data_IF_530921581046
#
_entry.id   IF_530921581046
#
_cell.length_a   1.000
_cell.length_b   1.000
_cell.length_c   1.000
_cell.angle_alpha   90.00
_cell.angle_beta   90.00
_cell.angle_gamma   90.00
#
_symmetry.space_group_name_H-M   'P 1'
#
loop_
_entity.id
_entity.type
_entity.pdbx_description
1 polymer ?
#
# COMPACT_ATOMS: atom_id res chain seq x y z
N UNK A 1 4.89 4.33 22.61
CA UNK A 1 4.65 5.57 22.60
C UNK A 1 4.75 5.81 21.18
N UNK A 2 3.48 6.48 20.70
CA UNK A 2 2.53 6.79 19.18
C UNK A 2 3.69 6.77 18.29
N UNK A 3 3.97 6.11 17.01
CA UNK A 3 4.93 6.70 16.09
C UNK A 3 4.86 8.42 15.93
N UNK A 4 3.56 8.94 15.84
CA UNK A 4 3.93 10.18 15.28
C UNK A 4 4.94 11.20 16.22
N UNK A 5 5.41 10.52 17.38
CA UNK A 5 6.39 11.38 18.12
C UNK A 5 7.60 10.45 17.45
N UNK A 6 7.66 9.94 16.97
CA UNK A 6 9.36 9.36 15.93
C UNK A 6 10.01 10.29 15.29
N UNK A 7 11.44 10.03 15.55
CA UNK A 7 11.79 11.11 14.42
C UNK A 7 12.59 10.30 13.63
N UNK A 8 12.66 8.65 13.11
CA UNK A 8 13.24 7.76 12.12
C UNK A 8 12.51 6.23 12.47
N UNK A 9 12.63 5.21 11.41
CA UNK A 9 12.11 4.15 11.32
C UNK A 9 13.16 3.53 12.50
N UNK A 10 12.85 2.50 13.52
CA UNK A 10 13.46 1.66 14.31
C UNK A 10 14.73 0.87 13.58
N UNK A 11 15.54 0.92 14.32
CA UNK A 11 16.61 -0.37 13.67
C UNK A 11 16.14 -1.20 13.05
N UNK A 12 15.65 -1.94 14.20
CA UNK A 12 14.61 -3.18 14.15
C UNK A 12 14.25 -3.26 13.11
N UNK A 13 13.21 -2.63 12.36
CA UNK A 13 12.48 -2.57 11.34
C UNK A 13 13.60 -2.56 10.03
N UNK A 14 14.29 -1.55 10.25
CA UNK A 14 14.95 -1.74 8.49
C UNK A 14 15.47 -2.69 8.85
N UNK A 15 16.09 -3.62 10.06
CA UNK A 15 16.47 -5.00 9.51
C UNK A 15 16.30 -6.06 9.15
N UNK A 16 14.69 -6.25 9.54
CA UNK A 16 13.94 -7.09 8.97
C UNK A 16 13.24 -6.68 7.48
N UNK A 17 13.50 -5.49 6.77
CA UNK A 17 13.50 -5.25 5.78
C UNK A 17 14.86 -5.48 4.50
N UNK A 18 15.34 -5.54 5.42
CA UNK A 18 17.32 -6.00 4.78
C UNK A 18 17.20 -7.33 4.66
N UNK A 19 16.97 -7.82 5.88
CA UNK A 19 16.94 -9.05 5.93
C UNK A 19 16.32 -9.93 4.30
N UNK A 20 15.08 -9.56 4.77
CA UNK A 20 14.23 -9.95 3.62
C UNK A 20 14.42 -9.76 2.09
N UNK A 21 15.20 -8.29 1.83
CA UNK A 21 15.61 -8.24 0.40
C UNK A 21 16.81 -9.03 -0.21
N UNK A 22 17.75 -9.47 0.71
CA UNK A 22 18.72 -10.35 0.32
C UNK A 22 18.22 -12.04 0.47
N UNK A 23 17.37 -11.93 1.13
CA UNK A 23 16.97 -13.84 0.66
C UNK A 23 16.12 -14.03 -0.88
N UNK A 24 16.93 -14.51 -1.63
CA UNK A 24 17.05 -15.52 -3.12
C UNK A 24 16.02 -15.85 -3.71
N UNK A 25 15.24 -16.59 -2.84
CA UNK A 25 13.93 -17.86 -2.78
C UNK A 25 13.05 -16.75 -3.17
N UNK A 26 12.25 -17.42 -4.37
CA UNK A 26 10.84 -16.64 -4.66
C UNK A 26 9.60 -16.94 -3.78
N UNK A 27 10.16 -16.56 -2.62
CA UNK A 27 8.83 -15.98 -1.52
C UNK A 27 7.82 -15.00 -2.33
N UNK A 28 6.79 -15.10 -3.34
CA UNK A 28 6.14 -14.57 -3.96
C UNK A 28 5.63 -13.29 -2.77
N UNK A 29 5.80 -13.23 -1.49
CA UNK A 29 5.15 -12.59 -0.43
C UNK A 29 6.36 -11.83 0.38
N UNK A 30 7.93 -12.37 0.27
CA UNK A 30 8.98 -11.65 1.38
C UNK A 30 8.28 -10.47 1.61
N UNK A 31 7.92 -9.42 1.08
CA UNK A 31 7.82 -8.16 1.77
C UNK A 31 6.54 -7.93 2.50
N UNK A 32 5.62 -9.32 2.58
CA UNK A 32 4.34 -9.33 3.54
C UNK A 32 4.55 -8.96 4.80
N UNK A 33 5.38 -9.56 5.83
CA UNK A 33 5.93 -9.87 7.29
C UNK A 33 6.39 -8.82 7.52
N UNK A 34 7.30 -8.12 6.44
CA UNK A 34 8.03 -6.78 6.82
C UNK A 34 6.72 -5.27 6.78
N UNK A 35 6.06 -5.36 5.71
CA UNK A 35 5.17 -4.58 6.03
C UNK A 35 3.65 -4.53 6.93
N UNK A 36 3.68 -6.04 6.99
CA UNK A 36 2.54 -6.04 8.71
C UNK A 36 3.19 -5.63 9.86
N UNK A 37 4.89 -5.71 9.76
CA UNK A 37 4.78 -4.85 11.01
C UNK A 37 5.24 -3.66 11.14
N UNK A 38 5.16 -2.83 9.88
CA UNK A 38 5.31 -1.58 9.61
C UNK A 38 4.29 -1.29 9.90
N UNK A 39 3.19 -1.46 9.22
CA UNK A 39 1.85 -0.97 9.42
C UNK A 39 1.53 -0.91 11.24
N UNK A 40 1.81 -2.01 11.91
CA UNK A 40 1.36 -2.75 13.24
C UNK A 40 2.70 -1.58 13.57
N UNK A 41 3.29 -1.07 13.65
CA UNK A 41 4.35 -0.25 14.24
C UNK A 41 3.57 1.39 14.11
N UNK A 42 3.00 1.69 13.06
CA UNK A 42 2.72 3.05 12.73
C UNK A 42 0.96 2.97 13.79
N UNK A 43 0.53 1.93 13.45
CA UNK A 43 -1.02 2.06 14.35
C UNK A 43 -0.98 2.27 15.70
N UNK A 44 0.06 1.61 16.35
CA UNK A 44 0.39 1.75 17.46
C UNK A 44 -0.21 -0.36 18.26
N UNK A 45 0.91 -0.84 18.25
CA UNK A 45 0.83 -1.86 18.47
C UNK A 45 0.40 -2.12 19.55
N UNK A 46 -0.32 -1.48 20.54
CA UNK A 46 -0.96 -1.52 21.79
C UNK A 46 -2.47 -1.02 21.81
N UNK A 47 -2.52 0.04 20.35
CA UNK A 47 -3.88 0.08 20.35
C UNK A 47 -5.23 -0.86 19.84
N UNK A 48 -6.26 -0.48 20.27
CA UNK A 48 -7.43 -1.17 19.72
C UNK A 48 -8.71 -0.64 18.80
N UNK A 49 -7.89 0.76 18.54
CA UNK A 49 -8.71 1.43 17.51
C UNK A 49 -8.53 1.26 16.38
N UNK A 50 -7.32 0.69 15.89
CA UNK A 50 -7.21 -0.10 15.02
C UNK A 50 -6.67 -1.63 14.59
N UNK A 51 -6.88 -2.37 13.31
CA UNK A 51 -6.30 -3.29 13.54
C UNK A 51 -5.56 -3.78 11.83
N UNK A 52 -5.05 -4.49 11.32
CA UNK A 52 -4.37 -4.97 10.17
C UNK A 52 -4.98 -6.52 9.88
N UNK A 53 -5.31 -6.26 8.82
CA UNK A 53 -6.13 -7.41 8.15
C UNK A 53 -5.70 -7.92 6.63
N UNK A 54 -4.98 -9.09 6.41
CA UNK A 54 -4.94 -9.48 4.82
C UNK A 54 -6.11 -9.82 3.87
N UNK A 55 -6.25 -8.91 2.96
CA UNK A 55 -7.29 -9.38 2.04
C UNK A 55 -6.77 -10.05 0.94
N UNK A 56 -7.63 -11.01 0.20
CA UNK A 56 -7.48 -11.81 -1.35
C UNK A 56 -8.35 -11.17 -2.35
N UNK A 57 -8.24 -11.03 -3.41
CA UNK A 57 -8.89 -10.31 -4.06
C UNK A 57 -10.38 -11.34 -4.27
N UNK A 58 -11.18 -10.84 -5.06
CA UNK A 58 -12.54 -11.69 -5.23
C UNK A 58 -12.26 -12.72 -6.35
N UNK A 59 -12.41 -13.97 -6.06
CA UNK A 59 -12.22 -15.01 -6.46
C UNK A 59 -12.65 -15.26 -8.23
N UNK A 60 -13.72 -14.18 -8.51
CA UNK A 60 -13.88 -13.94 -9.95
C UNK A 60 -13.10 -13.67 -10.88
N UNK A 61 -11.88 -13.35 -10.66
CA UNK A 61 -10.93 -13.40 -11.54
C UNK A 61 -9.50 -14.18 -11.76
N UNK A 62 -9.58 -15.42 -10.92
CA UNK A 62 -9.13 -16.11 -11.12
C UNK A 62 -9.47 -17.75 -11.66
N UNK A 63 -9.50 -17.88 -12.89
CA UNK A 63 -9.82 -19.17 -13.38
C UNK A 63 -8.36 -19.98 -13.78
N UNK A 64 -8.29 -20.57 -12.41
CA UNK A 64 -7.46 -21.86 -12.29
C UNK A 64 -5.95 -21.69 -12.21
N UNK A 65 -6.00 -22.23 -10.95
CA UNK A 65 -4.01 -22.47 -11.05
C UNK A 65 -3.45 -21.48 -10.53
N UNK A 66 -3.64 -20.98 -9.21
CA UNK A 66 -2.12 -20.99 -8.10
C UNK A 66 -2.53 -20.56 -6.96
N UNK A 67 -2.47 -20.72 -6.00
CA UNK A 67 -2.73 -20.29 -4.71
C UNK A 67 -1.49 -18.62 -3.79
N UNK A 68 -2.20 -18.48 -4.18
CA UNK A 68 -1.95 -16.81 -4.05
C UNK A 68 -2.80 -16.45 -2.50
N UNK A 69 -2.02 -16.60 -1.79
CA UNK A 69 -3.12 -17.01 -0.55
C UNK A 69 -2.76 -15.39 0.47
N UNK A 70 -2.10 -14.67 0.07
CA UNK A 70 -2.75 -12.93 0.69
C UNK A 70 -1.83 -12.42 -0.75
N UNK A 71 -2.85 -11.14 -0.52
CA UNK A 71 -2.13 -10.39 -1.80
C UNK A 71 -2.52 -8.81 -1.64
N UNK A 72 -2.83 -8.27 -0.25
CA UNK A 72 -2.99 -7.17 0.05
C UNK A 72 -3.16 -6.61 1.68
N UNK A 73 -3.03 -5.79 2.23
CA UNK A 73 -3.01 -5.37 3.95
C UNK A 73 -3.96 -4.23 3.96
N UNK A 74 -4.98 -4.51 4.69
CA UNK A 74 -5.59 -3.01 5.27
C UNK A 74 -6.07 -2.70 6.08
N UNK A 75 -5.93 -1.55 6.93
CA UNK A 75 -6.11 -1.51 7.93
C UNK A 75 -7.27 -0.57 8.16
N UNK A 76 -8.34 -1.11 9.22
CA UNK A 76 -9.69 -1.11 9.48
C UNK A 76 -9.93 -0.05 10.83
N UNK A 77 -10.52 0.41 11.02
CA UNK A 77 -10.98 1.33 12.57
C UNK A 77 -11.98 -0.04 13.29
N UNK A 78 -12.06 0.59 14.55
CA UNK A 78 -12.70 -0.67 15.57
C UNK A 78 -14.07 -1.11 14.89
N UNK A 79 -14.67 -0.30 14.10
CA UNK A 79 -15.48 -1.30 13.53
C UNK A 79 -16.11 -1.95 12.01
N UNK A 80 -15.06 -2.35 12.07
CA UNK A 80 -13.97 -3.23 10.79
C UNK A 80 -14.53 -2.30 8.96
N UNK A 81 -14.18 -0.78 9.54
CA UNK A 81 -13.90 0.14 8.08
C UNK A 81 -12.97 0.34 7.84
N UNK A 82 -12.50 0.42 5.98
CA UNK A 82 -11.01 0.58 5.77
C UNK A 82 -10.70 2.32 5.33
N UNK A 83 -9.60 2.04 6.26
CA UNK A 83 -8.93 3.48 6.64
C UNK A 83 -7.79 3.38 5.66
N UNK A 84 -6.76 2.25 5.24
CA UNK A 84 -5.53 2.40 4.62
C UNK A 84 -5.61 1.02 3.63
N UNK A 85 -4.98 1.54 2.76
CA UNK A 85 -4.99 0.08 1.65
C UNK A 85 -3.50 0.37 1.38
N UNK A 86 -3.03 -1.19 1.70
CA UNK A 86 -1.49 -1.48 0.73
C UNK A 86 -1.53 -2.61 0.28
N UNK A 87 -1.28 -2.24 -1.20
CA UNK A 87 -0.97 -3.14 -1.69
C UNK A 87 0.69 -3.83 -2.46
N UNK A 88 1.12 -4.59 -1.74
CA UNK A 88 2.60 -5.22 -1.22
C UNK A 88 2.88 -6.41 -2.73
N UNK A 89 3.63 -5.39 -3.82
CA UNK A 89 5.07 -6.41 -4.62
C UNK A 89 6.17 -6.74 -4.56
N UNK A 90 6.66 -7.43 -5.44
CA UNK A 90 8.05 -7.45 -5.74
C UNK A 90 9.09 -6.31 -6.04
N UNK A 91 9.95 -5.84 -5.71
CA UNK A 91 10.83 -4.86 -6.45
C UNK A 91 11.49 -5.20 -8.03
N UNK A 92 11.19 -6.59 -8.46
CA UNK A 92 11.26 -6.68 -9.45
C UNK A 92 10.58 -5.80 -10.63
N UNK A 93 9.44 -5.69 -10.26
CA UNK A 93 7.85 -5.15 -10.55
C UNK A 93 8.39 -3.50 -11.19
N UNK A 94 8.79 -2.65 -10.39
CA UNK A 94 9.30 -1.42 -10.52
C UNK A 94 10.24 -1.29 -11.90
N UNK A 95 10.99 -2.47 -12.55
CA UNK A 95 11.25 -2.30 -13.38
C UNK A 95 10.75 -2.54 -14.82
N UNK A 96 9.44 -3.04 -14.53
CA UNK A 96 8.63 -3.43 -16.09
C UNK A 96 7.69 -2.62 -16.01
N UNK A 97 7.54 -1.97 -17.72
CA UNK A 97 6.13 -1.08 -17.38
C UNK A 97 4.87 -2.03 -17.20
N UNK A 98 4.42 -3.40 -17.80
CA UNK A 98 3.29 -3.88 -17.74
C UNK A 98 2.84 -3.83 -16.11
N UNK A 99 4.18 -4.34 -15.70
CA UNK A 99 3.97 -4.44 -13.96
C UNK A 99 3.69 -3.70 -13.33
N UNK A 100 4.17 -2.18 -13.66
CA UNK A 100 3.80 -0.82 -12.92
C UNK A 100 2.64 -0.59 -13.58
N UNK A 101 1.92 -0.12 -14.44
CA UNK A 101 0.85 -0.81 -14.97
C UNK A 101 -0.44 -1.73 -13.81
N UNK A 102 -0.06 -2.83 -14.13
CA UNK A 102 -0.58 -3.86 -13.47
C UNK A 102 -1.01 -3.22 -12.01
N UNK A 103 0.15 -2.74 -11.34
CA UNK A 103 0.27 -2.36 -9.76
C UNK A 103 -0.55 -1.39 -9.76
N UNK A 104 -0.65 0.15 -10.58
CA UNK A 104 -1.70 1.50 -10.76
C UNK A 104 -3.17 0.51 -10.95
N UNK A 105 -3.43 -0.37 -11.77
CA UNK A 105 -5.22 -1.05 -12.06
C UNK A 105 -5.11 -1.61 -10.56
N UNK A 106 -4.42 -2.52 -10.23
CA UNK A 106 -4.63 -3.36 -8.86
C UNK A 106 -5.32 -2.63 -7.76
N UNK A 107 -4.49 -1.34 -8.05
CA UNK A 107 -4.59 -0.30 -6.52
C UNK A 107 -6.03 -0.09 -6.83
N UNK A 108 -6.33 0.65 -7.95
CA UNK A 108 -7.85 1.40 -8.33
C UNK A 108 -8.68 0.71 -8.04
N UNK A 109 -8.64 -0.70 -8.52
CA UNK A 109 -9.65 -1.98 -8.22
C UNK A 109 -10.26 -1.78 -6.83
N UNK A 110 -8.73 -1.28 -5.74
CA UNK A 110 -9.11 -1.85 -4.36
C UNK A 110 -10.30 -0.16 -3.99
N UNK A 111 -9.80 0.71 -4.63
CA UNK A 111 -10.65 1.79 -4.30
C UNK A 111 -12.17 1.51 -4.89
N UNK A 112 -12.44 0.97 -5.66
CA UNK A 112 -13.88 0.64 -6.58
C UNK A 112 -14.49 -0.21 -5.31
N UNK A 113 -13.66 -0.94 -4.90
CA UNK A 113 -14.38 -1.98 -3.94
C UNK A 113 -14.27 -1.29 -2.65
N UNK A 114 -13.66 -0.35 -2.07
CA UNK A 114 -13.73 0.19 -0.09
C UNK A 114 -13.71 1.53 0.05
N UNK A 115 -13.91 2.09 -0.81
CA UNK A 115 -13.58 3.45 -0.91
C UNK A 115 -15.51 4.42 -0.07
N UNK A 116 -16.37 3.87 -0.84
CA UNK A 116 -17.28 4.04 -0.17
C UNK A 116 -17.92 3.21 1.35
N UNK A 117 -17.38 2.43 1.52
CA UNK A 117 -16.88 2.03 3.28
C UNK A 117 -16.23 2.78 3.95
N UNK A 118 -15.49 3.47 3.43
CA UNK A 118 -14.68 4.42 4.18
C UNK A 118 -14.96 5.02 4.62
N UNK A 119 -14.89 5.37 6.58
CA UNK A 119 -15.53 6.49 7.40
C UNK A 119 -15.22 7.67 7.53
N UNK A 120 -14.00 8.11 6.67
CA UNK A 120 -12.92 9.49 6.95
C UNK A 120 -13.46 10.04 5.49
N UNK A 121 -12.67 11.33 5.31
CA UNK A 121 -12.94 11.99 4.10
C UNK A 121 -12.18 11.49 2.93
N UNK A 122 -10.89 10.76 3.42
CA UNK A 122 -10.30 9.94 2.32
C UNK A 122 -9.71 8.89 2.55
N UNK A 123 -9.69 7.67 2.11
CA UNK A 123 -9.47 6.49 2.02
C UNK A 123 -7.54 6.34 1.51
N UNK A 124 -6.86 6.48 2.12
CA UNK A 124 -5.53 6.27 2.14
C UNK A 124 -5.11 5.04 0.92
N UNK A 125 -4.21 4.80 0.22
CA UNK A 125 -3.49 3.98 -0.31
C UNK A 125 -2.26 4.04 -0.88
N UNK A 126 -0.97 2.57 -0.46
CA UNK A 126 0.27 2.45 -0.39
C UNK A 126 0.12 1.52 -1.45
N UNK A 127 0.87 1.75 -2.66
CA UNK A 127 1.20 0.83 -3.80
C UNK A 127 2.90 0.56 -3.42
N UNK A 128 3.26 -0.21 -3.10
CA UNK A 128 4.73 -0.89 -2.69
C UNK A 128 5.01 -1.65 -3.86
N UNK A 129 6.27 -1.48 -4.49
CA UNK A 129 6.86 -2.19 -5.19
C UNK A 129 8.15 -2.37 -4.80
N UNK A 130 8.22 -4.00 -3.58
CA UNK A 130 9.66 -3.58 -2.49
C UNK A 130 9.62 -2.79 -1.47
N UNK A 131 10.33 -1.52 -1.76
CA UNK A 131 10.34 -0.33 -0.59
C UNK A 131 10.17 0.88 -1.42
N UNK A 132 9.84 0.59 -3.06
CA UNK A 132 9.69 1.55 -3.70
C UNK A 132 8.07 1.72 -3.35
N UNK A 133 7.49 2.71 -3.07
CA UNK A 133 6.39 3.34 -2.48
C UNK A 133 5.87 4.39 -3.53
N UNK A 134 4.38 4.43 -3.90
CA UNK A 134 3.74 5.22 -4.32
C UNK A 134 2.34 5.48 -3.79
N UNK A 135 1.92 6.55 -3.24
CA UNK A 135 0.91 6.80 -2.98
C UNK A 135 -0.37 7.28 -3.31
N UNK A 136 -1.75 7.02 -2.85
CA UNK A 136 -3.15 7.05 -3.20
C UNK A 136 -3.90 7.99 -2.24
N UNK A 137 -4.32 8.65 -2.51
CA UNK A 137 -5.96 8.96 -1.78
C UNK A 137 -7.33 9.65 -2.87
N UNK A 138 -7.98 8.80 -1.77
CA UNK A 138 -9.18 8.87 -2.71
C UNK A 138 -10.43 9.75 -1.78
N UNK A 139 -11.07 10.41 -2.43
CA UNK A 139 -11.49 11.02 -1.92
C UNK A 139 -13.42 10.81 -1.41
N UNK A 140 -14.12 10.27 -0.79
CA UNK A 140 -14.95 9.38 -0.17
C UNK A 140 -16.40 10.30 -1.12
N UNK A 141 -15.69 11.66 -1.15
CA UNK A 141 -17.40 12.58 -1.26
C UNK A 141 -17.78 12.68 -2.85
N UNK A 142 -16.32 13.03 -4.34
CA UNK A 142 -16.55 12.85 -5.04
C UNK A 142 -16.14 11.79 -5.84
N UNK A 143 -15.47 10.99 -5.11
CA UNK A 143 -14.86 9.09 -5.89
C UNK A 143 -13.40 9.29 -5.76
N UNK A 144 -12.88 10.42 -6.50
CA UNK A 144 -11.84 11.07 -7.14
C UNK A 144 -10.78 10.39 -6.39
N UNK A 145 -9.52 9.50 -7.39
CA UNK A 145 -8.45 9.02 -7.01
C UNK A 145 -7.43 10.30 -7.49
N UNK A 146 -6.59 9.92 -6.66
CA UNK A 146 -5.33 10.77 -6.89
C UNK A 146 -3.99 10.10 -6.57
N UNK A 147 -2.80 9.95 -7.55
CA UNK A 147 -2.80 10.03 -8.66
C UNK A 147 -3.93 10.04 -9.86
N UNK A 148 -4.03 11.25 -10.30
CA UNK A 148 -4.61 10.69 -11.67
C UNK A 148 -4.49 9.49 -12.96
N UNK A 149 -5.38 8.24 -13.08
CA UNK A 149 -4.99 7.71 -14.34
C UNK A 149 -4.48 8.26 -15.29
N UNK A 150 -3.02 7.48 -15.85
CA UNK A 150 -2.56 7.37 -17.04
C UNK A 150 -2.88 5.70 -17.36
N UNK A 151 -3.96 5.89 -18.58
CA UNK A 151 -4.49 5.44 -19.69
C UNK A 151 -3.33 5.01 -20.26
N UNK A 152 -2.96 3.66 -21.28
CA UNK A 152 -2.23 3.40 -22.11
C UNK A 152 -1.98 4.23 -23.36
N UNK A 153 -1.16 4.92 -23.64
CA UNK A 153 -0.92 5.28 -25.07
C UNK A 153 -1.41 5.34 -26.07
N UNK A 154 -1.63 3.99 -26.24
CA UNK A 154 -1.61 3.35 -27.54
C UNK A 154 -2.63 1.77 -27.66
N UNK A 155 -3.99 1.54 -27.28
CA UNK A 155 -4.83 0.34 -27.70
C UNK A 155 -4.23 -0.79 -28.51
N UNK A 156 -3.41 -1.48 -28.20
CA UNK A 156 -3.20 -2.57 -29.20
C UNK A 156 -1.53 -2.66 -29.34
N UNK A 157 -0.53 -1.69 -28.99
CA UNK A 157 0.74 -1.73 -28.98
C UNK A 157 1.90 -2.01 -27.17
N UNK A 158 2.34 -2.79 -27.01
CA UNK A 158 3.15 -3.05 -26.17
C UNK A 158 3.87 -1.65 -25.36
N UNK A 159 3.41 -1.95 -24.31
CA UNK A 159 3.41 -0.42 -23.43
C UNK A 159 5.14 -0.04 -23.80
N UNK A 160 5.25 1.27 -23.97
CA UNK A 160 6.72 1.91 -23.98
C UNK A 160 7.42 1.42 -22.52
N UNK A 161 8.91 0.90 -22.38
CA UNK A 161 9.83 1.12 -21.56
C UNK A 161 9.55 1.73 -20.26
N UNK A 162 9.31 2.94 -20.73
CA UNK A 162 9.36 4.48 -19.64
C UNK A 162 8.14 4.76 -19.18
N UNK A 163 6.86 3.66 -19.06
CA UNK A 163 5.11 4.03 -19.12
C UNK A 163 5.25 3.60 -17.65
N UNK A 164 4.86 4.72 -16.86
CA UNK A 164 4.95 4.90 -15.59
C UNK A 164 6.42 4.91 -14.51
N UNK A 165 7.55 5.09 -15.89
CA UNK A 165 8.68 5.33 -14.90
C UNK A 165 8.86 6.09 -14.27
N UNK A 166 9.70 6.22 -12.74
CA UNK A 166 9.56 7.36 -11.74
C UNK A 166 8.15 7.74 -11.32
N UNK A 167 7.24 7.23 -10.74
CA UNK A 167 6.27 7.13 -10.34
C UNK A 167 5.81 6.85 -8.89
N UNK A 168 6.65 5.47 -8.78
CA UNK A 168 7.01 4.92 -7.49
C UNK A 168 8.23 5.38 -6.74
N UNK A 169 8.26 6.77 -6.80
CA UNK A 169 9.83 7.90 -6.24
C UNK A 169 9.83 7.74 -4.84
N UNK A 170 9.22 7.56 -3.46
CA UNK A 170 9.68 7.49 -2.92
C UNK A 170 9.80 6.08 -1.92
N UNK A 171 11.39 5.70 -1.47
CA UNK A 171 12.05 4.62 -0.51
C UNK A 171 10.94 4.79 0.68
N UNK A 172 10.31 4.18 0.99
CA UNK A 172 9.23 3.93 1.81
C UNK A 172 10.11 4.03 3.18
N UNK A 173 11.59 3.38 3.66
CA UNK A 173 12.63 3.56 4.54
C UNK A 173 13.45 4.75 4.45
N UNK A 174 13.52 5.35 3.27
CA UNK A 174 14.11 6.84 3.42
C UNK A 174 13.47 7.61 4.44
N UNK A 175 14.32 8.76 5.01
CA UNK A 175 13.50 9.87 5.78
C UNK A 175 11.93 10.42 5.16
N UNK A 176 12.44 10.51 3.61
CA UNK A 176 11.18 11.02 3.09
C UNK A 176 9.90 9.76 3.42
N UNK A 177 9.99 8.61 3.24
CA UNK A 177 9.02 7.68 3.07
C UNK A 177 8.61 7.97 4.52
N UNK A 178 9.40 8.08 6.32
CA UNK A 178 9.27 7.95 7.21
C UNK A 178 8.55 8.76 7.16
N UNK A 179 8.68 10.39 6.55
CA UNK A 179 7.64 11.92 6.79
C UNK A 179 6.52 11.44 6.61
N UNK A 180 6.13 11.18 4.85
CA UNK A 180 5.12 10.54 4.15
C UNK A 180 4.22 9.76 5.01
N UNK A 181 4.47 8.60 5.65
CA UNK A 181 3.63 8.00 6.72
C UNK A 181 3.45 8.34 7.79
N UNK A 182 4.17 9.28 8.65
CA UNK A 182 3.53 10.30 9.90
C UNK A 182 2.69 11.12 9.18
N UNK A 183 2.63 11.80 8.24
CA UNK A 183 1.61 12.98 7.37
C UNK A 183 -0.05 11.90 7.23
N UNK A 184 0.25 10.91 6.61
CA UNK A 184 -0.97 9.55 6.32
C UNK A 184 -1.65 9.09 7.52
N UNK A 185 -0.81 8.74 8.95
CA UNK A 185 -1.17 8.07 9.66
C UNK A 185 -2.02 9.26 11.48
N UNK A 186 -1.23 10.31 11.07
CA UNK A 186 -1.71 11.48 11.63
C UNK A 186 -3.30 12.07 11.07
N UNK A 187 -3.01 11.80 9.58
CA UNK A 187 -4.35 12.22 8.90
C UNK A 187 -5.59 11.83 9.60
N UNK A 188 -5.13 10.47 9.41
CA UNK A 188 -6.08 8.90 9.68
C UNK A 188 -6.59 8.98 11.22
N UNK A 189 -5.77 9.04 12.06
CA UNK A 189 -6.12 9.25 13.57
C UNK A 189 -7.04 10.70 14.16
N UNK A 190 -6.41 11.79 13.42
CA UNK A 190 -6.83 13.01 14.14
C UNK A 190 -8.56 12.99 13.27
N UNK A 191 -9.03 12.54 12.10
CA UNK A 191 -9.87 12.25 11.56
C UNK A 191 -10.90 11.39 12.28
N UNK A 192 -10.52 9.79 12.62
CA UNK A 192 -10.68 9.33 13.70
C UNK A 192 -11.04 9.74 14.71
N UNK A 193 -10.51 10.75 15.71
CA UNK A 193 -10.54 11.45 16.63
C UNK A 193 -11.83 12.43 16.41
N UNK A 194 -12.23 12.44 15.33
CA UNK A 194 -13.29 13.62 15.36
C UNK A 194 -14.44 13.01 14.57
N UNK A 195 -14.91 12.07 14.54
CA UNK A 195 -16.00 10.51 14.35
C UNK A 195 -17.05 11.02 15.48
#
# INVERSE_FOLDING_TARGET
MPFVTDAAWPAGLLKIFEVCRHELQPLENRYYGPYNKLLTYCFGPDSFEFFIAPQSPPSEFSPRDTVDFVVFLVVFDAQRRPVLIAEIKDDAWASKADLRFKADNQMRQRYDSMLNDCPLPHLWGLSLLGTSLRVYCGDVASGDVEPVFEDRPSPGRILPRNFLEGVWNIDILSPEGFEKMKEIVRDIVSSVEAL
#
